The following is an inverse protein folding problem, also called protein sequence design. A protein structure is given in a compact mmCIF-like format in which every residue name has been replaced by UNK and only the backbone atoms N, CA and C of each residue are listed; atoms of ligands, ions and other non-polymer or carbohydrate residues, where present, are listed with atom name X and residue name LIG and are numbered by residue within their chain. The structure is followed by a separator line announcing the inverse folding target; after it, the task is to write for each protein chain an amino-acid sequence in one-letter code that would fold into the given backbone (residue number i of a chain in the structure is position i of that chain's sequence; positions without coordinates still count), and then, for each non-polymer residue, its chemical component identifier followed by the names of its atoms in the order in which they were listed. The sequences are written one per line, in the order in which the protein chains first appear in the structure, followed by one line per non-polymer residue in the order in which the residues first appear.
data_IF_411875073266
#
_entry.id   IF_411875073266
#
_cell.length_a   1.000
_cell.length_b   1.000
_cell.length_c   1.000
_cell.angle_alpha   90.00
_cell.angle_beta   90.00
_cell.angle_gamma   90.00
#
_symmetry.space_group_name_H-M   'P 1'
#
loop_
_entity.id
_entity.type
_entity.pdbx_description
1 polymer ?
#
# COMPACT_ATOMS: atom_id res chain seq x y z
N UNK A 1 -40.55 40.61 24.43
CA UNK A 1 -39.32 40.62 23.85
C UNK A 1 -37.61 40.16 24.57
N UNK A 2 -37.39 38.78 24.46
CA UNK A 2 -36.49 37.98 24.65
C UNK A 2 -36.53 36.50 24.25
N UNK A 3 -37.03 36.04 23.06
CA UNK A 3 -37.00 34.67 22.77
C UNK A 3 -36.16 34.23 21.88
N UNK A 4 -34.89 35.43 21.33
CA UNK A 4 -34.52 35.13 20.08
C UNK A 4 -32.82 35.54 20.21
N UNK A 5 -32.58 35.24 21.16
CA UNK A 5 -31.13 35.61 21.67
C UNK A 5 -30.16 34.06 22.11
N UNK A 6 -30.31 32.93 21.56
CA UNK A 6 -29.84 31.67 21.45
C UNK A 6 -30.10 30.82 20.78
N UNK A 7 -30.06 31.52 19.51
CA UNK A 7 -29.97 30.94 18.26
C UNK A 7 -28.95 31.05 17.31
N UNK A 8 -27.86 31.96 17.89
CA UNK A 8 -26.36 31.94 17.58
C UNK A 8 -25.85 31.67 18.73
N UNK A 9 -25.59 30.49 19.03
CA UNK A 9 -24.59 29.96 19.75
C UNK A 9 -23.88 29.24 18.65
N UNK A 10 -21.92 30.15 18.75
CA UNK A 10 -20.80 29.98 17.65
C UNK A 10 -21.18 28.46 17.74
N UNK A 11 -20.82 27.88 16.72
CA UNK A 11 -20.34 26.57 16.41
C UNK A 11 -19.33 26.20 17.18
N UNK A 12 -19.42 25.94 18.61
CA UNK A 12 -18.21 25.20 19.51
C UNK A 12 -17.77 24.13 18.74
N UNK A 13 -16.35 23.79 18.35
CA UNK A 13 -15.71 22.70 17.57
C UNK A 13 -16.19 21.50 18.52
N UNK A 14 -16.81 20.31 17.89
CA UNK A 14 -17.18 19.45 18.93
C UNK A 14 -15.86 19.24 19.85
N UNK A 15 -16.21 19.04 21.46
CA UNK A 15 -15.35 18.64 22.01
C UNK A 15 -14.93 16.87 21.86
N UNK A 16 -13.60 16.69 21.21
CA UNK A 16 -12.79 15.24 20.44
C UNK A 16 -12.39 14.97 22.30
N UNK A 17 -13.75 14.04 22.59
CA UNK A 17 -13.00 13.27 23.88
C UNK A 17 -11.72 12.64 23.47
N UNK A 18 -10.64 12.80 24.22
CA UNK A 18 -9.09 12.44 24.34
C UNK A 18 -9.05 11.89 22.80
N UNK A 19 -8.07 12.18 22.22
CA UNK A 19 -7.39 11.52 20.91
C UNK A 19 -7.33 9.94 21.41
N UNK A 20 -8.71 9.56 21.65
CA UNK A 20 -8.37 7.47 21.11
C UNK A 20 -7.71 7.44 20.22
N UNK A 21 -5.73 7.83 20.10
CA UNK A 21 -5.29 6.58 20.08
C UNK A 21 -5.81 5.38 20.21
N UNK A 22 -6.15 4.25 20.28
CA UNK A 22 -6.90 3.18 20.29
C UNK A 22 -5.81 2.83 21.03
N UNK A 23 -5.66 2.72 22.47
CA UNK A 23 -4.54 1.84 23.17
C UNK A 23 -4.86 0.36 22.82
N UNK A 24 -5.07 -0.31 21.68
CA UNK A 24 -5.30 -1.59 21.26
C UNK A 24 -3.80 -1.80 21.19
N UNK A 25 -3.22 -1.92 22.46
CA UNK A 25 -3.23 -3.39 22.87
C UNK A 25 -1.61 -3.54 22.84
N UNK A 26 -0.91 -3.66 24.15
CA UNK A 26 -0.11 -4.40 24.64
C UNK A 26 -0.02 -5.78 25.43
N UNK A 27 -1.33 -6.71 24.88
CA UNK A 27 -1.92 -7.87 25.03
C UNK A 27 -1.51 -8.67 23.99
N UNK A 28 -1.24 -9.96 24.58
CA UNK A 28 -1.02 -11.08 23.34
C UNK A 28 -2.31 -11.58 22.75
N UNK A 29 -1.77 -11.81 21.33
CA UNK A 29 -2.56 -12.81 20.61
C UNK A 29 -3.49 -13.91 21.40
N UNK A 30 -4.38 -14.05 20.98
CA UNK A 30 -5.07 -15.66 20.95
C UNK A 30 -4.13 -16.80 20.77
N UNK A 31 -2.88 -16.48 19.24
CA UNK A 31 -1.83 -17.50 19.39
C UNK A 31 -0.94 -17.25 19.98
N UNK A 32 -0.68 -16.48 21.08
CA UNK A 32 0.30 -16.17 22.53
C UNK A 32 1.52 -15.45 21.79
N UNK A 33 1.27 -14.53 20.74
CA UNK A 33 2.22 -13.95 20.12
C UNK A 33 1.98 -12.44 20.14
N UNK A 34 3.15 -11.61 20.20
CA UNK A 34 3.44 -10.34 20.62
C UNK A 34 3.18 -9.61 19.41
N UNK A 35 2.47 -8.96 18.47
CA UNK A 35 2.22 -8.50 17.65
C UNK A 35 2.45 -7.17 17.28
N UNK A 36 3.32 -6.29 16.95
CA UNK A 36 3.77 -5.08 16.63
C UNK A 36 4.25 -4.77 15.55
N UNK A 37 3.86 -3.28 15.02
CA UNK A 37 4.70 -2.92 13.53
C UNK A 37 5.70 -3.45 13.14
N UNK A 38 6.54 -3.52 13.89
CA UNK A 38 8.06 -4.58 13.84
C UNK A 38 8.16 -5.77 13.78
N UNK A 39 7.65 -6.49 14.32
CA UNK A 39 7.22 -8.11 14.59
C UNK A 39 6.01 -8.27 13.62
N UNK A 40 5.39 -7.79 13.02
CA UNK A 40 4.50 -7.96 11.60
C UNK A 40 5.32 -8.10 10.35
N UNK A 41 6.44 -7.02 10.45
CA UNK A 41 7.26 -7.19 9.22
C UNK A 41 8.09 -8.11 8.90
N UNK A 42 8.58 -8.83 9.96
CA UNK A 42 9.18 -10.05 10.15
C UNK A 42 8.32 -11.53 9.47
N UNK A 43 6.89 -11.31 9.30
CA UNK A 43 6.08 -11.85 8.83
C UNK A 43 6.43 -11.71 6.97
N UNK A 44 6.92 -12.75 6.03
CA UNK A 44 6.66 -12.69 4.88
C UNK A 44 5.62 -12.11 4.03
N UNK A 45 4.87 -12.59 4.47
CA UNK A 45 3.49 -12.03 3.75
C UNK A 45 2.77 -10.91 4.07
N UNK A 46 3.23 -10.43 5.49
CA UNK A 46 2.92 -8.79 5.73
C UNK A 46 4.03 -8.09 4.82
N UNK A 47 5.52 -8.42 4.70
CA UNK A 47 6.30 -7.52 4.25
C UNK A 47 6.20 -7.75 2.54
N UNK A 48 6.26 -8.46 2.11
CA UNK A 48 5.22 -8.56 0.51
C UNK A 48 4.54 -7.83 0.54
N UNK A 49 3.23 -7.62 0.94
CA UNK A 49 2.03 -6.96 0.70
C UNK A 49 2.53 -4.99 1.15
N UNK A 50 2.90 -4.60 2.24
CA UNK A 50 3.84 -3.57 2.72
C UNK A 50 4.49 -3.12 1.34
N UNK A 51 5.53 -3.82 0.72
CA UNK A 51 6.24 -3.46 -0.03
C UNK A 51 5.79 -3.47 -1.51
N UNK A 52 4.71 -4.26 -1.81
CA UNK A 52 4.03 -4.09 -3.21
C UNK A 52 3.22 -2.94 -3.36
N UNK A 53 2.60 -2.62 -2.20
CA UNK A 53 1.55 -1.33 -2.46
C UNK A 53 2.66 -0.12 -1.95
N UNK A 54 3.44 -0.10 -1.60
CA UNK A 54 4.65 1.07 -1.41
C UNK A 54 5.48 1.61 -2.47
N UNK A 55 6.15 0.57 -3.11
CA UNK A 55 6.73 0.63 -4.11
C UNK A 55 5.81 0.92 -5.23
N UNK A 56 4.89 0.47 -5.92
CA UNK A 56 3.98 0.90 -6.52
C UNK A 56 3.33 2.52 -6.67
N UNK A 57 3.36 2.45 -5.25
CA UNK A 57 2.69 4.29 -5.42
C UNK A 57 4.13 5.34 -5.20
N UNK A 58 5.06 4.65 -4.56
CA UNK A 58 6.43 5.38 -4.73
C UNK A 58 6.91 5.64 -6.47
N UNK A 59 6.40 4.84 -6.84
CA UNK A 59 7.10 4.55 -8.50
C UNK A 59 6.04 5.30 -9.61
N UNK A 60 4.74 5.64 -8.98
CA UNK A 60 4.21 6.98 -9.66
C UNK A 60 4.97 8.51 -9.98
N UNK A 61 4.78 8.84 -11.26
CA UNK A 61 5.21 10.26 -10.96
C UNK A 61 4.03 11.21 -10.50
N UNK A 62 4.39 11.53 -9.72
CA UNK A 62 3.73 12.79 -8.86
C UNK A 62 3.91 14.52 -9.40
N UNK A 63 3.17 15.30 -9.96
CA UNK A 63 3.35 16.02 -10.32
C UNK A 63 1.62 17.10 -9.70
N UNK A 64 2.07 18.63 -9.56
CA UNK A 64 1.88 20.08 -9.60
C UNK A 64 1.21 20.08 -10.63
N UNK A 65 -0.21 20.40 -10.79
CA UNK A 65 -0.85 20.96 -12.25
C UNK A 65 -1.52 22.14 -11.94
N UNK A 66 -1.82 22.90 -12.41
CA UNK A 66 -2.31 25.07 -12.76
C UNK A 66 -4.13 24.23 -13.30
N UNK A 67 -5.16 24.81 -13.26
CA UNK A 67 -6.02 25.05 -13.88
C UNK A 67 -5.75 25.99 -14.96
N UNK A 68 -6.16 25.35 -15.84
CA UNK A 68 -6.40 26.38 -17.43
C UNK A 68 -7.48 26.48 -17.97
N UNK A 69 -8.38 26.72 -18.60
CA UNK A 69 -9.16 27.37 -19.51
C UNK A 69 -9.88 26.24 -20.30
N UNK A 70 -9.03 25.58 -20.43
CA UNK A 70 -9.23 24.17 -21.30
C UNK A 70 -9.27 23.14 -20.47
N UNK A 71 -8.52 22.91 -19.24
CA UNK A 71 -8.28 21.51 -18.48
C UNK A 71 -7.01 21.59 -17.63
N UNK A 72 -5.79 21.15 -17.28
CA UNK A 72 -4.84 21.19 -16.80
C UNK A 72 -3.28 21.53 -17.41
N UNK A 73 -2.16 21.92 -16.96
CA UNK A 73 -1.61 21.93 -17.38
C UNK A 73 -0.13 21.65 -16.36
N UNK A 74 0.43 20.85 -16.51
CA UNK A 74 1.79 20.73 -15.29
C UNK A 74 2.56 21.89 -15.05
N UNK A 75 2.90 22.32 -13.90
CA UNK A 75 3.63 23.94 -13.88
C UNK A 75 4.82 23.40 -13.18
N UNK A 76 6.08 22.91 -13.57
CA UNK A 76 7.10 22.83 -13.25
C UNK A 76 8.39 24.38 -12.55
N UNK A 77 7.54 25.35 -12.60
CA UNK A 77 8.33 26.55 -12.05
C UNK A 77 7.48 27.09 -10.76
N UNK A 78 6.80 26.17 -10.63
CA UNK A 78 6.37 26.40 -9.08
C UNK A 78 7.18 25.44 -7.72
N UNK A 79 7.63 26.41 -6.81
CA UNK A 79 8.74 26.03 -6.59
C UNK A 79 8.47 24.65 -5.70
N UNK A 80 7.08 24.22 -4.68
CA UNK A 80 6.57 22.87 -4.61
C UNK A 80 7.16 21.56 -5.85
N UNK A 81 6.84 22.04 -7.06
CA UNK A 81 7.12 21.24 -7.97
C UNK A 81 8.19 20.18 -7.63
N UNK A 82 9.37 20.79 -7.64
CA UNK A 82 10.85 20.42 -7.05
C UNK A 82 10.82 19.44 -6.31
N UNK A 83 10.03 20.44 -4.98
CA UNK A 83 9.91 19.22 -3.58
C UNK A 83 9.03 17.85 -3.97
N UNK A 84 8.09 17.70 -4.41
CA UNK A 84 7.11 16.29 -4.42
C UNK A 84 7.59 15.78 -5.99
N UNK A 85 8.07 16.34 -6.55
CA UNK A 85 8.59 14.83 -8.23
C UNK A 85 9.93 15.02 -7.84
N UNK A 86 11.07 15.48 -7.82
CA UNK A 86 12.32 15.32 -7.21
C UNK A 86 12.85 14.47 -6.15
N UNK A 87 13.23 15.66 -5.34
CA UNK A 87 13.38 15.22 -3.97
C UNK A 87 12.80 16.82 -2.80
N UNK A 88 12.14 15.88 -1.52
CA UNK A 88 11.08 16.63 -0.60
C UNK A 88 12.37 17.55 0.25
N UNK A 89 13.55 16.69 0.34
CA UNK A 89 14.33 17.14 0.95
C UNK A 89 15.95 16.53 0.59
N UNK A 90 17.34 17.33 0.94
CA UNK A 90 18.53 17.07 0.72
C UNK A 90 18.94 15.41 1.12
N UNK A 91 18.53 14.75 1.74
CA UNK A 91 18.25 13.77 2.13
C UNK A 91 18.25 12.23 1.68
N UNK A 92 16.65 12.81 1.06
CA UNK A 92 16.04 11.52 0.28
C UNK A 92 15.14 11.81 -0.88
N UNK A 93 15.06 10.96 -1.91
CA UNK A 93 14.33 11.05 -3.66
C UNK A 93 12.56 11.40 -3.00
N UNK A 94 12.50 11.85 -3.94
CA UNK A 94 10.95 11.68 -3.69
C UNK A 94 10.12 10.60 -4.04
N UNK A 95 10.80 9.50 -4.41
CA UNK A 95 10.86 7.78 -4.48
C UNK A 95 10.41 7.23 -2.87
N UNK A 96 11.61 7.38 -2.14
CA UNK A 96 11.89 7.47 -0.85
C UNK A 96 11.04 7.90 0.33
N UNK A 97 10.56 9.20 -0.12
CA UNK A 97 9.78 9.72 0.97
C UNK A 97 8.44 9.14 0.86
N UNK A 98 8.01 9.13 -0.88
CA UNK A 98 6.69 8.29 -0.72
C UNK A 98 6.55 6.99 -0.27
N UNK A 99 7.48 6.10 -0.65
CA UNK A 99 7.66 4.99 0.13
C UNK A 99 7.32 4.61 1.56
N UNK A 100 8.69 5.79 2.07
CA UNK A 100 8.07 5.71 3.51
C UNK A 100 6.78 6.05 4.02
N UNK A 101 6.05 6.96 3.06
CA UNK A 101 4.69 7.46 4.00
C UNK A 101 3.79 6.14 3.62
N UNK A 102 4.04 5.96 2.72
CA UNK A 102 2.87 4.85 2.68
C UNK A 102 3.55 3.50 3.40
N UNK A 103 4.46 3.01 4.10
CA UNK A 103 4.89 2.16 4.67
C UNK A 103 4.56 2.68 6.43
N UNK A 104 4.27 3.72 6.53
CA UNK A 104 3.80 4.66 7.88
C UNK A 104 2.23 4.42 7.75
N UNK A 105 1.39 4.57 6.80
CA UNK A 105 -0.02 4.57 6.42
C UNK A 105 -0.08 2.68 6.76
N UNK A 106 0.32 1.99 5.97
CA UNK A 106 0.06 0.64 5.88
C UNK A 106 0.57 0.15 7.41
N UNK A 107 1.29 0.09 8.21
CA UNK A 107 1.90 -0.40 9.75
C UNK A 107 1.11 0.31 10.30
N UNK A 108 1.01 1.76 10.77
CA UNK A 108 0.36 2.52 12.18
C UNK A 108 -0.88 2.81 11.16
N UNK A 109 -1.41 3.22 10.30
CA UNK A 109 -2.75 3.78 10.43
C UNK A 109 -2.31 5.34 9.56
N UNK A 110 -1.07 6.21 9.96
CA UNK A 110 -1.34 7.45 10.02
C UNK A 110 0.38 7.64 9.29
N UNK A 111 0.51 8.58 8.38
CA UNK A 111 1.94 9.05 8.01
C UNK A 111 1.90 10.51 8.14
N UNK A 112 3.22 10.79 8.53
CA UNK A 112 3.00 12.31 9.40
C UNK A 112 4.69 13.09 8.66
N UNK A 113 4.57 14.37 7.91
CA UNK A 113 5.83 15.30 7.87
C UNK A 113 6.34 15.88 8.69
N UNK A 114 7.09 16.76 8.99
CA UNK A 114 7.47 18.12 9.13
C UNK A 114 7.51 18.91 7.92
N UNK A 115 6.93 20.19 7.85
CA UNK A 115 7.41 20.78 6.46
C UNK A 115 7.59 21.88 7.30
N UNK A 116 8.85 22.30 6.25
CA UNK A 116 10.00 23.41 6.90
C UNK A 116 9.93 24.63 5.94
N UNK A 117 9.52 26.02 6.20
CA UNK A 117 9.33 27.24 5.61
C UNK A 117 10.38 28.14 5.81
N UNK A 118 10.34 28.79 5.18
CA UNK A 118 11.60 30.25 4.98
C UNK A 118 11.01 31.14 5.66
N UNK A 119 11.75 32.05 5.82
CA UNK A 119 11.40 33.37 6.30
C UNK A 119 10.23 34.13 5.48
N UNK A 120 9.88 33.67 4.09
CA UNK A 120 9.16 34.13 3.24
C UNK A 120 7.87 33.23 2.85
N UNK A 121 7.66 32.33 3.88
CA UNK A 121 6.63 31.51 4.05
C UNK A 121 6.30 30.42 3.11
N UNK A 122 7.74 30.25 2.03
CA UNK A 122 8.22 29.16 0.70
C UNK A 122 8.08 27.50 1.56
N UNK A 123 7.88 26.57 1.23
CA UNK A 123 8.19 25.29 1.69
C UNK A 123 9.49 25.00 1.00
N UNK A 124 10.50 24.84 2.11
CA UNK A 124 11.83 24.03 1.56
C UNK A 124 12.39 22.87 2.16
N UNK A 125 11.33 22.19 2.74
CA UNK A 125 11.93 20.91 2.67
C UNK A 125 10.49 19.88 3.59
N UNK A 126 10.45 18.84 3.17
CA UNK A 126 9.79 18.14 3.81
C UNK A 126 10.36 17.05 4.10
N UNK A 127 9.96 16.83 5.81
CA UNK A 127 10.92 15.20 6.09
C UNK A 127 9.74 14.41 7.12
N UNK A 128 10.13 12.98 7.03
CA UNK A 128 9.14 12.18 7.75
C UNK A 128 9.28 12.35 8.88
N UNK A 129 8.23 11.96 9.46
CA UNK A 129 8.24 11.78 11.04
C UNK A 129 7.48 10.72 11.66
N UNK A 130 8.13 9.68 12.25
CA UNK A 130 7.65 8.36 12.67
C UNK A 130 6.48 8.27 13.60
N UNK A 131 5.80 7.59 13.35
CA UNK A 131 4.60 7.95 13.96
C UNK A 131 3.99 7.40 14.67
N UNK A 132 4.98 6.37 15.22
CA UNK A 132 4.84 5.55 16.79
C UNK A 132 5.14 6.88 18.45
N UNK A 133 6.04 7.85 17.50
CA UNK A 133 6.63 9.10 18.29
C UNK A 133 5.65 10.24 18.36
N UNK A 134 4.17 9.82 17.16
CA UNK A 134 3.26 11.67 17.15
C UNK A 134 2.00 11.15 18.12
N UNK A 135 1.56 12.21 18.61
CA UNK A 135 0.36 11.98 19.26
C UNK A 135 -0.47 13.57 18.51
N UNK A 136 -1.70 13.38 18.37
CA UNK A 136 -2.24 14.23 17.80
C UNK A 136 -3.35 14.69 19.24
N UNK A 137 -3.59 15.59 18.92
CA UNK A 137 -3.77 15.78 20.48
C UNK A 137 -4.93 17.33 20.02
N UNK A 138 -5.39 18.26 21.14
CA UNK A 138 -5.68 19.44 20.77
C UNK A 138 -5.56 20.60 21.77
N UNK A 139 -5.13 21.92 21.89
CA UNK A 139 -4.86 23.00 22.77
C UNK A 139 -6.10 23.63 23.19
N UNK A 140 -5.61 24.44 24.27
CA UNK A 140 -7.25 25.06 25.11
C UNK A 140 -7.87 26.12 23.83
N UNK A 141 -7.59 26.23 23.10
CA UNK A 141 -8.21 27.13 22.31
C UNK A 141 -9.19 26.08 21.29
N UNK A 142 -9.05 25.10 21.58
CA UNK A 142 -9.04 23.47 20.36
C UNK A 142 -9.24 23.43 19.12
N UNK A 143 -7.65 23.96 18.70
CA UNK A 143 -7.15 23.64 17.74
C UNK A 143 -6.03 22.54 17.43
N UNK A 144 -5.66 21.70 16.58
CA UNK A 144 -5.45 20.65 16.46
C UNK A 144 -3.82 20.97 16.66
N UNK A 145 -3.36 20.23 17.19
CA UNK A 145 -1.88 20.27 17.44
C UNK A 145 -0.90 18.83 17.58
N UNK A 146 0.32 18.75 17.30
CA UNK A 146 0.84 17.53 16.69
C UNK A 146 1.86 17.51 17.85
N UNK A 147 2.12 16.71 19.19
CA UNK A 147 3.13 16.02 19.97
C UNK A 147 4.09 15.49 19.49
N UNK A 148 5.42 15.41 19.03
CA UNK A 148 6.01 14.23 18.80
C UNK A 148 7.18 14.49 19.78
N UNK A 149 7.62 13.42 20.23
CA UNK A 149 8.18 12.74 20.82
C UNK A 149 9.86 12.26 20.43
N UNK A 150 10.63 13.68 20.12
CA UNK A 150 12.15 13.26 20.35
C UNK A 150 13.17 12.89 20.89
N UNK A 151 13.32 11.77 21.44
CA UNK A 151 14.12 11.49 22.51
C UNK A 151 13.31 11.65 24.32
N UNK A 152 13.87 12.48 25.21
CA UNK A 152 13.56 12.72 26.20
C UNK A 152 12.30 14.26 25.97
N UNK A 153 12.47 14.82 24.77
CA UNK A 153 12.26 16.10 24.43
C UNK A 153 10.68 15.88 23.95
N UNK A 154 9.45 16.50 24.27
CA UNK A 154 8.23 16.51 23.29
C UNK A 154 8.02 17.83 22.77
N UNK A 155 8.06 17.76 21.08
CA UNK A 155 7.87 19.05 20.42
C UNK A 155 6.24 19.25 20.32
N UNK A 156 5.88 20.32 19.97
CA UNK A 156 4.25 20.75 19.33
C UNK A 156 4.63 21.06 18.46
N UNK A 157 3.48 20.87 17.34
CA UNK A 157 3.71 21.46 15.87
C UNK A 157 2.56 21.76 15.65
N UNK A 158 2.00 22.45 14.91
CA UNK A 158 0.96 23.41 15.02
C UNK A 158 0.73 22.78 13.46
N UNK A 159 -1.27 22.82 13.23
CA UNK A 159 -1.28 22.12 12.07
C UNK A 159 -0.61 22.49 10.84
N UNK A 160 -0.31 23.70 10.77
CA UNK A 160 0.21 24.30 8.91
C UNK A 160 1.85 23.70 8.88
N UNK A 161 2.13 23.51 9.88
CA UNK A 161 4.20 22.87 10.02
C UNK A 161 3.85 20.98 9.69
N UNK A 162 2.66 20.23 9.53
CA UNK A 162 2.64 18.83 9.73
C UNK A 162 1.83 18.52 8.39
N UNK A 163 2.13 17.71 7.49
CA UNK A 163 1.78 17.40 6.52
C UNK A 163 1.01 15.56 7.51
N UNK A 164 0.01 15.99 7.54
CA UNK A 164 -0.48 14.59 8.58
C UNK A 164 -1.66 13.97 7.10
N UNK A 165 -1.44 12.68 7.13
CA UNK A 165 -2.27 11.78 5.88
C UNK A 165 -2.56 10.53 6.92
N UNK A 166 -3.90 10.48 7.33
CA UNK A 166 -4.55 9.71 8.36
C UNK A 166 -5.52 8.60 7.13
N UNK A 167 -4.71 7.01 7.78
CA UNK A 167 -5.66 5.89 6.78
C UNK A 167 -7.33 6.19 7.31
N UNK A 168 -8.03 4.79 7.24
CA UNK A 168 -9.06 4.40 7.83
C UNK A 168 -9.37 4.47 9.30
N UNK A 169 -10.34 5.32 10.05
CA UNK A 169 -10.45 5.76 11.53
C UNK A 169 -11.69 6.15 11.62
N UNK A 170 -12.01 6.24 13.01
CA UNK A 170 -13.56 6.44 13.44
C UNK A 170 -13.51 8.24 12.95
N UNK A 171 -12.78 9.02 13.27
CA UNK A 171 -13.22 9.96 13.88
C UNK A 171 -12.37 10.89 12.55
N UNK A 172 -12.24 10.47 12.07
CA UNK A 172 -11.69 11.32 10.69
C UNK A 172 -10.32 12.15 10.16
N UNK A 173 -9.52 11.72 12.06
CA UNK A 173 -8.56 12.33 11.74
C UNK A 173 -7.19 11.55 12.44
N UNK A 174 -7.33 10.51 13.21
CA UNK A 174 -6.53 9.62 13.25
C UNK A 174 -6.84 8.32 12.97
N UNK A 175 -5.90 7.67 12.40
CA UNK A 175 -6.63 6.67 11.15
C UNK A 175 -5.87 5.34 12.32
N UNK A 176 -6.64 4.00 12.07
CA UNK A 176 -5.99 2.67 12.97
C UNK A 176 -4.89 1.83 11.99
N UNK A 177 -4.32 1.79 12.62
CA UNK A 177 -2.99 0.81 12.31
C UNK A 177 -3.63 -0.70 11.54
N UNK A 178 -3.50 -0.69 10.43
CA UNK A 178 -3.70 -1.99 10.22
C UNK A 178 -2.90 -3.22 10.73
N UNK A 179 -1.83 -3.24 11.02
CA UNK A 179 -1.28 -4.60 11.82
C UNK A 179 -2.10 -4.57 13.29
N UNK A 180 -2.48 -3.40 13.92
CA UNK A 180 -3.66 -3.91 15.10
C UNK A 180 -4.58 -4.28 15.20
N UNK A 181 -5.46 -3.92 13.70
CA UNK A 181 -6.52 -4.37 13.61
C UNK A 181 -6.59 -5.90 12.84
N UNK A 182 -5.60 -6.30 12.63
CA UNK A 182 -5.58 -7.34 12.09
C UNK A 182 -4.56 -8.31 12.88
N UNK A 183 -3.78 -8.16 14.48
CA UNK A 183 -3.32 -8.65 14.75
C UNK A 183 -3.27 -10.15 14.93
N UNK A 184 -4.22 -10.58 15.56
CA UNK A 184 -4.31 -11.95 15.63
C UNK A 184 -4.41 -13.18 14.05
N UNK A 185 -4.27 -12.29 13.01
CA UNK A 185 -4.29 -12.77 12.11
C UNK A 185 -3.07 -13.02 11.62
N UNK A 186 -2.51 -12.17 11.39
CA UNK A 186 -0.67 -11.82 11.74
C UNK A 186 0.17 -12.95 12.77
N UNK A 187 -0.78 -12.63 13.71
CA UNK A 187 -0.32 -13.42 15.10
C UNK A 187 -0.02 -14.68 14.99
N UNK A 188 -1.26 -15.47 14.20
CA UNK A 188 -1.88 -16.58 13.57
C UNK A 188 -0.55 -17.35 12.44
N UNK A 189 -0.48 -16.57 11.84
CA UNK A 189 0.75 -16.41 10.65
C UNK A 189 2.23 -16.92 11.28
N UNK A 190 2.54 -15.54 12.21
CA UNK A 190 3.98 -16.04 12.69
C UNK A 190 3.86 -17.30 13.76
N UNK A 191 2.68 -17.67 14.62
CA UNK A 191 2.75 -18.55 15.14
C UNK A 191 2.89 -19.89 14.58
N UNK A 192 1.98 -20.52 13.49
CA UNK A 192 2.44 -21.55 12.61
C UNK A 192 3.82 -21.05 11.64
N UNK A 193 4.29 -20.47 11.49
CA UNK A 193 5.86 -19.87 11.12
C UNK A 193 6.77 -21.14 11.71
N UNK A 194 6.95 -20.34 13.47
CA UNK A 194 7.26 -20.71 14.08
C UNK A 194 7.44 -22.13 14.57
N UNK A 195 6.22 -22.79 14.52
CA UNK A 195 5.62 -24.10 14.31
C UNK A 195 6.22 -24.96 14.06
N UNK A 196 6.42 -24.64 12.52
CA UNK A 196 6.77 -24.98 11.19
C UNK A 196 8.54 -25.36 11.52
N UNK A 197 9.16 -24.32 11.78
CA UNK A 197 10.19 -24.15 12.37
C UNK A 197 10.64 -24.93 13.24
N UNK A 198 10.14 -25.38 14.18
CA UNK A 198 10.79 -26.17 15.12
C UNK A 198 10.32 -27.44 15.21
N UNK A 199 9.07 -27.56 13.91
CA UNK A 199 8.95 -29.23 14.19
C UNK A 199 10.10 -29.43 12.87
N UNK A 200 10.72 -28.31 11.72
CA UNK A 200 11.67 -29.24 10.76
C UNK A 200 13.11 -28.92 11.73
N UNK A 201 13.31 -28.34 12.32
CA UNK A 201 14.40 -28.14 13.56
C UNK A 201 14.40 -29.53 14.56
N UNK A 202 13.38 -30.08 14.92
CA UNK A 202 13.46 -31.20 15.47
C UNK A 202 13.56 -32.43 14.50
N UNK A 203 14.05 -31.96 13.12
CA UNK A 203 14.18 -33.23 12.70
C UNK A 203 12.72 -34.24 12.33
N UNK A 204 11.92 -33.04 12.36
CA UNK A 204 10.51 -33.68 11.49
C UNK A 204 9.80 -34.79 12.39
N UNK A 205 10.43 -34.96 13.89
CA UNK A 205 9.84 -36.00 14.40
C UNK A 205 8.76 -35.65 15.50
N UNK A 206 7.75 -35.96 15.53
CA UNK A 206 6.61 -35.98 16.39
C UNK A 206 7.07 -36.02 18.01
N UNK A 207 6.70 -35.00 18.95
CA UNK A 207 6.92 -35.56 20.20
C UNK A 207 6.71 -36.58 20.91
N UNK A 208 7.42 -36.99 21.82
CA UNK A 208 6.39 -38.85 21.72
C UNK A 208 6.66 -39.31 22.95
N UNK A 209 6.66 -40.10 23.91
CA UNK A 209 6.97 -40.80 25.19
C UNK A 209 7.96 -41.86 25.09
N UNK A 210 8.85 -41.86 25.77
CA UNK A 210 9.77 -42.60 25.90
C UNK A 210 8.78 -43.98 27.45
N UNK A 211 8.61 -45.22 26.91
CA UNK A 211 8.19 -45.71 28.24
C UNK A 211 8.81 -46.97 28.50
N UNK A 212 9.17 -47.20 29.61
CA UNK A 212 9.93 -48.19 30.49
C UNK A 212 9.85 -49.02 31.32
N UNK A 213 9.28 -50.05 31.14
CA UNK A 213 8.65 -51.36 32.04
C UNK A 213 8.60 -51.14 32.95
N UNK A 214 10.25 -50.85 33.99
CA UNK A 214 10.74 -50.70 35.56
C UNK A 214 11.01 -49.27 35.53
N UNK A 215 11.59 -48.99 36.76
CA UNK A 215 11.49 -47.56 37.27
C UNK A 215 13.28 -47.27 36.56
N UNK A 216 13.66 -46.06 35.77
CA UNK A 216 14.74 -45.65 35.75
C UNK A 216 14.96 -45.01 36.55
N UNK A 217 17.09 -45.33 36.79
CA UNK A 217 17.45 -44.27 38.17
C UNK A 217 18.03 -42.78 37.44
N UNK A 218 17.71 -43.10 36.22
CA UNK A 218 18.47 -41.32 36.08
C UNK A 218 17.77 -41.09 34.61
N UNK A 219 16.29 -40.86 34.93
CA UNK A 219 15.47 -40.49 33.66
C UNK A 219 16.50 -38.80 32.87
N UNK A 220 16.61 -38.46 33.28
CA UNK A 220 17.68 -37.36 32.35
C UNK A 220 18.32 -37.35 31.54
N UNK A 221 19.41 -38.74 32.03
CA UNK A 221 20.25 -38.98 30.99
C UNK A 221 19.87 -39.79 29.40
N UNK A 222 18.56 -40.15 30.13
CA UNK A 222 17.47 -40.73 28.36
C UNK A 222 17.75 -40.09 27.80
N UNK A 223 16.73 -39.26 28.78
CA UNK A 223 16.62 -37.75 27.69
C UNK A 223 17.29 -36.87 26.91
N UNK A 224 18.50 -36.48 27.65
CA UNK A 224 19.51 -35.95 27.32
C UNK A 224 19.96 -36.88 25.81
N UNK A 225 20.88 -38.37 25.95
CA UNK A 225 20.64 -39.03 25.21
C UNK A 225 20.15 -39.14 23.91
N UNK A 226 18.50 -39.14 24.10
CA UNK A 226 17.38 -39.12 23.10
C UNK A 226 17.48 -37.42 22.30
N UNK A 227 17.74 -36.22 22.86
CA UNK A 227 18.02 -35.09 22.42
C UNK A 227 19.03 -34.65 21.98
N UNK A 228 20.56 -35.57 21.75
CA UNK A 228 21.23 -35.46 20.99
C UNK A 228 21.42 -36.10 19.88
N UNK A 229 20.57 -37.44 19.67
CA UNK A 229 20.27 -38.22 18.62
C UNK A 229 19.68 -37.65 17.80
N UNK A 230 18.73 -37.02 18.18
CA UNK A 230 16.82 -36.47 16.83
C UNK A 230 17.51 -35.18 17.26
N UNK A 231 17.67 -34.12 18.02
CA UNK A 231 17.81 -32.97 17.63
C UNK A 231 18.55 -32.27 16.87
N UNK A 232 17.81 -31.36 15.82
CA UNK A 232 18.65 -30.48 15.02
C UNK A 232 18.23 -31.60 13.27
N UNK A 233 18.05 -30.35 12.43
CA UNK A 233 17.24 -30.64 11.25
C UNK A 233 18.42 -31.96 10.31
N UNK A 234 19.66 -31.91 10.74
CA UNK A 234 21.06 -33.22 10.10
C UNK A 234 20.92 -34.31 10.66
N UNK A 235 20.01 -34.60 11.97
CA UNK A 235 19.95 -36.18 12.25
C UNK A 235 18.19 -36.76 11.86
N UNK A 236 17.82 -35.91 11.25
CA UNK A 236 16.33 -36.28 10.43
C UNK A 236 16.80 -37.89 9.68
N UNK A 237 15.48 -38.90 10.24
CA UNK A 237 15.36 -39.88 10.11
C UNK A 237 16.93 -41.35 10.41
N UNK A 238 17.41 -40.65 11.70
CA UNK A 238 18.46 -41.64 12.45
C UNK A 238 17.29 -42.58 13.18
N UNK A 239 18.00 -43.91 12.95
CA UNK A 239 17.43 -45.07 13.71
C UNK A 239 17.58 -45.15 14.99
N UNK A 240 16.51 -44.87 15.83
CA UNK A 240 16.76 -45.52 17.33
C UNK A 240 16.70 -46.67 17.41
N UNK A 241 17.78 -46.94 18.42
CA UNK A 241 17.78 -48.50 19.22
C UNK A 241 17.38 -48.29 20.49
N UNK A 242 16.42 -49.01 21.03
CA UNK A 242 15.95 -48.85 22.06
C UNK A 242 16.37 -49.88 22.90
N UNK A 243 16.98 -49.85 23.88
CA UNK A 243 17.07 -51.07 24.98
C UNK A 243 16.04 -50.76 26.11
N UNK A 244 16.55 -52.37 26.79
CA UNK A 244 15.45 -52.86 28.14
C UNK A 244 14.29 -52.59 27.96
N UNK A 245 13.52 -52.78 27.27
CA UNK A 245 12.32 -53.14 26.76
C UNK A 245 11.61 -51.75 26.68
N UNK A 246 12.22 -50.47 26.30
CA UNK A 246 11.79 -49.79 25.72
C UNK A 246 10.75 -48.98 24.53
N UNK A 247 10.02 -48.64 24.88
CA UNK A 247 9.11 -47.85 23.33
C UNK A 247 8.47 -47.25 23.73
N UNK A 248 8.99 -46.72 22.55
CA UNK A 248 8.51 -44.69 21.96
C UNK A 248 6.90 -44.67 21.48
N UNK A 249 6.19 -44.16 22.08
CA UNK A 249 4.92 -43.68 21.64
C UNK A 249 4.85 -42.37 21.20
N UNK A 250 4.53 -42.16 20.22
CA UNK A 250 4.38 -40.80 19.80
C UNK A 250 3.00 -40.47 20.17
N UNK A 251 3.15 -38.91 21.29
CA UNK A 251 1.77 -38.04 21.24
C UNK A 251 1.69 -36.88 20.82
N UNK A 252 0.43 -36.92 20.43
CA UNK A 252 -0.24 -36.15 19.40
C UNK A 252 -0.28 -36.35 17.90
N UNK A 253 -0.71 -36.08 17.65
CA UNK A 253 -1.69 -35.82 15.64
C UNK A 253 -0.64 -35.24 14.92
N UNK A 254 0.02 -35.80 13.70
CA UNK A 254 1.18 -35.44 13.40
C UNK A 254 0.14 -34.26 12.49
N UNK A 255 0.58 -32.98 12.08
CA UNK A 255 0.34 -32.54 10.99
C UNK A 255 0.57 -32.96 9.81
N UNK A 256 -0.76 -33.79 9.43
CA UNK A 256 -0.55 -33.87 7.95
C UNK A 256 0.32 -32.49 7.28
N UNK A 257 1.24 -33.32 6.62
CA UNK A 257 2.25 -32.02 6.17
C UNK A 257 1.03 -31.09 4.79
N UNK A 258 0.58 -32.10 4.27
CA UNK A 258 -1.32 -31.32 3.37
C UNK A 258 -1.82 -29.87 3.86
N UNK A 259 -2.10 -30.61 4.99
CA UNK A 259 -2.93 -29.67 6.05
C UNK A 259 -2.08 -28.11 6.76
N UNK A 260 -0.71 -28.81 6.54
CA UNK A 260 0.17 -27.80 7.25
C UNK A 260 0.30 -26.50 6.02
N UNK A 261 0.90 -27.26 4.91
CA UNK A 261 1.24 -25.82 3.64
C UNK A 261 -0.55 -25.53 3.35
N UNK A 262 -1.66 -26.76 3.61
CA UNK A 262 -2.78 -25.30 3.65
C UNK A 262 -2.68 -24.43 4.33
N UNK A 263 -2.82 -24.34 5.33
CA UNK A 263 -3.19 -23.22 6.38
C UNK A 263 -2.32 -22.19 6.42
N UNK A 264 -0.88 -22.39 5.79
CA UNK A 264 0.30 -21.45 5.29
C UNK A 264 -0.15 -20.78 4.50
N UNK A 265 -0.41 -21.41 2.90
CA UNK A 265 -1.58 -20.79 2.26
C UNK A 265 -2.95 -20.06 2.84
N UNK A 266 -3.45 -20.41 3.27
CA UNK A 266 -5.04 -19.51 3.82
C UNK A 266 -4.26 -18.60 4.12
N UNK A 267 -3.16 -18.46 5.59
CA UNK A 267 -2.43 -17.28 6.28
C UNK A 267 -1.99 -16.27 5.62
N UNK A 268 -1.15 -16.84 4.40
CA UNK A 268 -0.67 -15.29 3.15
C UNK A 268 -2.39 -15.22 2.71
N UNK A 269 -3.00 -15.66 1.89
CA UNK A 269 -4.55 -15.32 1.42
C UNK A 269 -5.14 -14.44 2.51
N UNK A 270 -5.04 -14.67 3.59
CA UNK A 270 -5.83 -13.72 4.58
C UNK A 270 -5.18 -12.24 4.58
N UNK A 271 -3.47 -12.23 5.16
CA UNK A 271 -2.85 -11.40 5.17
C UNK A 271 -3.73 -10.20 3.51
N UNK A 272 -3.15 -10.74 2.50
CA UNK A 272 -3.66 -10.60 1.28
C UNK A 272 -4.58 -9.86 1.18
N UNK A 273 -5.94 -10.41 1.73
CA UNK A 273 -7.34 -9.27 1.68
C UNK A 273 -6.89 -8.27 2.72
N UNK A 274 -6.44 -8.26 3.66
CA UNK A 274 -6.67 -7.45 4.69
C UNK A 274 -5.51 -6.33 4.09
N UNK A 275 -5.06 -6.26 3.08
CA UNK A 275 -3.91 -5.13 2.30
C UNK A 275 -4.46 -4.80 1.07
N UNK A 276 -5.82 -5.73 0.88
CA UNK A 276 -6.33 -6.34 -0.22
C UNK A 276 -5.44 -6.84 -1.82
N UNK A 277 -4.08 -7.17 -1.43
CA UNK A 277 -3.38 -7.29 -2.67
C UNK A 277 -3.86 -8.32 -3.27
N UNK A 278 -3.72 -9.12 -4.51
CA UNK A 278 -4.04 -10.10 -5.29
C UNK A 278 -3.26 -10.77 -4.63
N UNK A 279 -3.12 -12.22 -4.46
CA UNK A 279 -2.03 -13.31 -4.69
C UNK A 279 -1.05 -13.23 -5.61
N UNK A 280 -1.07 -13.19 -6.68
CA UNK A 280 -0.18 -13.67 -7.61
C UNK A 280 0.49 -12.37 -7.43
N UNK A 281 0.77 -11.30 -6.88
CA UNK A 281 1.71 -10.28 -6.89
C UNK A 281 2.49 -10.51 -5.55
N UNK A 282 2.28 -11.15 -4.78
CA UNK A 282 3.15 -11.66 -3.99
C UNK A 282 3.51 -13.27 -4.14
N UNK A 283 3.57 -13.63 -5.15
CA UNK A 283 4.18 -14.86 -5.73
C UNK A 283 2.87 -16.45 -5.70
N UNK A 284 2.13 -15.94 -4.83
CA UNK A 284 0.89 -17.23 -5.26
C UNK A 284 0.24 -17.27 -6.15
N UNK A 285 0.91 -18.05 -7.12
CA UNK A 285 0.22 -18.43 -8.58
C UNK A 285 -0.61 -19.96 -8.46
N UNK A 286 -1.11 -20.09 -7.58
CA UNK A 286 -2.28 -21.48 -7.74
C UNK A 286 -3.30 -21.52 -8.24
N UNK A 287 -3.83 -20.62 -8.08
CA UNK A 287 -4.81 -20.38 -9.25
C UNK A 287 -5.09 -19.13 -10.04
N UNK A 288 -3.93 -18.78 -10.41
CA UNK A 288 -3.81 -17.55 -11.46
C UNK A 288 -3.47 -18.70 -12.87
N UNK A 289 -4.82 -17.67 -13.39
CA UNK A 289 -4.60 -17.76 -15.30
C UNK A 289 -4.54 -16.38 -16.01
N UNK A 290 -3.78 -16.62 -17.23
CA UNK A 290 -3.86 -15.40 -17.61
C UNK A 290 -4.91 -14.04 -17.54
N UNK A 291 -6.07 -14.66 -18.09
CA UNK A 291 -7.06 -13.51 -18.36
C UNK A 291 -7.16 -13.14 -16.44
N UNK A 292 -7.47 -14.38 -15.40
CA UNK A 292 -7.67 -13.62 -13.94
C UNK A 292 -6.31 -12.77 -13.19
N UNK A 293 -5.21 -12.96 -13.86
CA UNK A 293 -3.95 -11.70 -13.51
C UNK A 293 -4.53 -10.45 -14.12
N UNK A 294 -4.88 -10.24 -15.39
CA UNK A 294 -4.76 -9.00 -15.72
C UNK A 294 -6.19 -8.14 -15.00
N UNK A 295 -7.24 -8.89 -15.25
CA UNK A 295 -8.55 -8.48 -14.22
C UNK A 295 -8.12 -8.16 -12.74
N UNK A 296 -7.35 -8.98 -12.04
CA UNK A 296 -7.08 -8.89 -10.65
C UNK A 296 -5.74 -7.63 -10.61
N UNK A 297 -5.32 -7.25 -11.82
CA UNK A 297 -4.05 -6.28 -11.61
C UNK A 297 -5.22 -4.52 -11.88
N UNK A 298 -6.01 -4.97 -12.78
CA UNK A 298 -7.12 -3.51 -12.95
C UNK A 298 -7.63 -3.43 -11.86
N UNK A 299 -8.07 -4.65 -11.32
CA UNK A 299 -8.84 -4.80 -9.66
C UNK A 299 -7.95 -3.96 -8.76
N UNK A 300 -6.88 -4.28 -8.79
CA UNK A 300 -5.60 -3.76 -7.95
C UNK A 300 -5.69 -2.30 -7.84
N UNK A 301 -4.86 -1.79 -9.19
CA UNK A 301 -5.38 -0.23 -9.23
C UNK A 301 -6.68 0.63 -8.57
N UNK A 302 -7.63 -0.08 -9.14
CA UNK A 302 -9.18 0.24 -9.14
C UNK A 302 -8.99 0.62 -7.36
N UNK A 303 -9.06 -0.74 -6.71
CA UNK A 303 -9.40 -0.98 -5.52
C UNK A 303 -8.59 -0.65 -4.50
N UNK A 304 -7.15 -0.81 -4.76
CA UNK A 304 -6.01 -0.61 -3.77
C UNK A 304 -5.59 0.47 -3.84
N UNK A 305 -5.37 0.93 -4.96
CA UNK A 305 -3.99 1.98 -5.59
C UNK A 305 -4.46 3.61 -5.53
N UNK A 306 -5.62 2.96 -5.75
CA UNK A 306 -6.42 4.41 -6.24
C UNK A 306 -7.00 5.45 -5.33
N UNK A 307 -7.38 4.48 -4.24
CA UNK A 307 -7.88 5.23 -2.77
C UNK A 307 -6.50 5.71 -2.13
N UNK A 308 -5.30 4.90 -1.98
CA UNK A 308 -4.43 5.77 -1.49
C UNK A 308 -3.65 7.00 -2.01
N UNK A 309 -3.69 6.93 -3.71
CA UNK A 309 -3.40 8.09 -4.46
C UNK A 309 -4.32 9.57 -4.10
N UNK A 310 -5.92 9.42 -4.22
CA UNK A 310 -6.82 10.76 -3.75
C UNK A 310 -6.58 10.97 -2.03
N UNK A 311 -6.35 9.73 -1.39
CA UNK A 311 -5.94 10.51 -0.20
C UNK A 311 -4.54 11.01 0.07
N UNK A 312 -3.73 10.42 -0.88
CA UNK A 312 -2.52 11.50 -0.62
C UNK A 312 -2.78 12.81 -1.14
N UNK A 313 -2.88 12.79 -2.07
CA UNK A 313 -3.38 14.11 -3.12
C UNK A 313 -3.72 15.15 -2.27
N UNK A 314 -5.01 14.88 -1.94
CA UNK A 314 -6.30 15.59 -0.84
C UNK A 314 -5.51 16.02 0.34
N UNK A 315 -4.36 15.28 0.80
CA UNK A 315 -3.34 15.80 2.12
C UNK A 315 -2.43 16.93 1.67
N UNK A 316 -2.03 16.47 0.65
CA UNK A 316 -0.85 17.36 0.08
C UNK A 316 -1.43 18.57 -0.43
N UNK A 317 -2.41 18.74 -1.29
CA UNK A 317 -3.73 20.20 -1.59
C UNK A 317 -3.38 20.70 0.05
N UNK A 318 -4.14 20.15 1.24
CA UNK A 318 -4.19 20.80 1.78
C UNK A 318 -3.80 21.32 2.96
N UNK A 319 -2.07 20.36 2.90
CA UNK A 319 -1.09 20.94 3.58
C UNK A 319 -0.22 21.42 3.06
N UNK A 320 0.17 21.52 1.97
CA UNK A 320 1.22 22.42 1.13
C UNK A 320 0.86 23.28 0.48
N UNK A 321 -0.50 23.36 -0.07
CA UNK A 321 -0.53 24.82 -1.00
C UNK A 321 -1.74 25.49 0.16
N UNK A 322 -0.96 26.71 -0.06
CA UNK A 322 -1.94 28.06 -0.12
C UNK A 322 -3.33 28.03 0.25
N UNK A 323 -4.39 28.35 1.00
CA UNK A 323 -5.58 28.41 0.51
C UNK A 323 -6.14 29.17 -1.04
N UNK A 324 -5.40 30.06 -1.20
CA UNK A 324 -5.31 31.00 -2.16
C UNK A 324 -4.93 30.26 -3.39
N UNK A 325 -3.84 29.28 -3.42
CA UNK A 325 -3.25 28.47 -4.47
C UNK A 325 -3.95 27.21 -4.76
N UNK A 326 -5.29 26.52 -3.64
CA UNK A 326 -5.99 25.91 -3.94
C UNK A 326 -6.87 25.70 -5.06
N UNK A 327 -7.33 27.06 -5.61
CA UNK A 327 -8.26 27.57 -5.76
C UNK A 327 -7.77 27.29 -7.62
N UNK A 328 -6.30 27.17 -7.84
CA UNK A 328 -5.23 27.35 -9.04
C UNK A 328 -4.00 26.12 -9.12
N UNK A 329 -4.08 25.23 -8.53
CA UNK A 329 -3.34 24.02 -8.36
C UNK A 329 -3.85 23.57 -7.69
N UNK A 330 -3.29 22.17 -7.74
CA UNK A 330 -3.89 20.88 -7.22
C UNK A 330 -2.10 19.84 -7.83
N UNK A 331 -2.22 18.69 -6.51
CA UNK A 331 -1.22 17.90 -7.07
C UNK A 331 -2.25 16.47 -7.24
N UNK A 332 -1.55 15.82 -8.34
CA UNK A 332 -1.90 14.28 -8.87
C UNK A 332 -0.88 13.60 -9.99
N UNK A 333 -0.88 12.40 -8.99
CA UNK A 333 -0.18 11.41 -9.45
C UNK A 333 -0.72 10.93 -10.67
N UNK A 334 0.28 10.42 -12.13
CA UNK A 334 -0.03 9.69 -13.30
C UNK A 334 0.43 8.15 -12.79
N UNK A 335 -1.50 7.70 -13.04
CA UNK A 335 -1.26 6.47 -13.03
C UNK A 335 -1.48 5.51 -14.82
N UNK A 336 -1.24 6.79 -15.81
CA UNK A 336 -1.10 5.52 -16.76
C UNK A 336 -0.27 4.83 -17.38
N UNK A 337 0.97 4.80 -16.47
CA UNK A 337 2.03 3.99 -16.67
C UNK A 337 1.35 2.44 -15.72
N UNK A 338 0.72 2.15 -14.56
CA UNK A 338 -0.46 1.44 -14.31
C UNK A 338 -1.47 0.72 -14.69
N UNK A 339 -2.27 1.58 -15.74
CA UNK A 339 -3.14 1.41 -16.49
C UNK A 339 -2.70 0.53 -18.09
N UNK A 340 -1.70 1.28 -18.07
CA UNK A 340 -0.93 0.77 -19.58
C UNK A 340 -1.17 -1.29 -19.56
N UNK A 341 -2.37 -1.85 -20.02
CA UNK A 341 -1.97 -3.28 -20.38
C UNK A 341 -0.76 -3.45 -21.12
N UNK A 342 -0.63 -4.81 -21.20
CA UNK A 342 0.27 -5.15 -22.39
C UNK A 342 0.75 -4.24 -23.48
N UNK A 343 1.66 -4.25 -24.12
CA UNK A 343 2.36 -3.77 -25.44
C UNK A 343 1.18 -3.40 -26.53
N UNK A 344 0.74 -4.94 -27.13
CA UNK A 344 -0.53 -5.33 -27.85
C UNK A 344 -1.88 -3.63 -27.44
N UNK A 345 -2.16 -4.32 -26.36
CA UNK A 345 -3.43 -3.46 -26.07
C UNK A 345 -3.40 -1.98 -26.60
N UNK A 346 -1.97 -1.89 -25.48
CA UNK A 346 -1.88 -0.19 -25.39
C UNK A 346 -1.57 0.50 -27.45
N UNK A 347 -0.78 -0.65 -27.91
CA UNK A 347 -1.01 0.34 -29.41
C UNK A 347 -2.06 0.31 -30.13
N UNK A 348 -2.81 -0.78 -29.93
CA UNK A 348 -4.50 -0.81 -30.17
C UNK A 348 -5.03 0.23 -29.87
N UNK A 349 -5.35 0.39 -28.42
CA UNK A 349 -5.76 1.98 -28.01
C UNK A 349 -5.05 3.12 -28.62
N UNK A 350 -3.93 3.35 -28.76
CA UNK A 350 -2.68 4.54 -29.99
C UNK A 350 -3.76 4.36 -30.81
N UNK A 351 -3.86 3.51 -31.69
CA UNK A 351 -4.26 3.51 -32.66
C UNK A 351 -5.79 3.84 -32.67
N UNK A 352 -6.79 3.44 -32.27
CA UNK A 352 -7.90 3.84 -32.11
C UNK A 352 -8.19 5.31 -32.26
N UNK A 353 -7.24 5.91 -30.88
CA UNK A 353 -7.20 7.08 -30.30
C UNK A 353 -6.75 8.19 -31.42
N UNK A 354 -5.78 7.79 -32.49
CA UNK A 354 -5.04 8.50 -33.88
C UNK A 354 -6.46 8.25 -34.63
N UNK A 355 -7.13 7.10 -35.07
CA UNK A 355 -8.07 7.36 -36.27
C UNK A 355 -9.32 7.97 -35.80
N UNK A 356 -9.54 8.37 -34.46
CA UNK A 356 -10.61 8.69 -34.10
C UNK A 356 -10.77 10.34 -33.95
N UNK A 357 -9.64 10.85 -34.22
CA UNK A 357 -8.94 12.52 -33.62
C UNK A 357 -8.90 12.84 -32.22
N UNK A 358 -8.80 12.00 -31.01
CA UNK A 358 -8.52 12.09 -29.86
C UNK A 358 -6.92 12.40 -29.40
N UNK A 359 -5.89 11.96 -30.40
CA UNK A 359 -4.52 12.17 -29.85
C UNK A 359 -3.86 12.44 -31.11
N UNK A 360 -2.99 13.11 -31.33
CA UNK A 360 -1.77 13.45 -32.15
C UNK A 360 -0.65 12.81 -32.20
N UNK A 361 -0.08 12.76 -33.62
CA UNK A 361 1.11 12.07 -33.42
C UNK A 361 2.12 12.23 -31.87
N UNK A 362 2.32 13.25 -31.58
CA UNK A 362 3.67 14.00 -30.49
C UNK A 362 2.44 13.62 -28.96
N UNK A 363 1.21 13.51 -28.91
CA UNK A 363 0.55 13.28 -27.70
C UNK A 363 1.34 11.42 -27.75
N UNK A 364 0.97 10.66 -28.31
CA UNK A 364 1.62 9.28 -28.06
C UNK A 364 3.25 9.37 -27.91
N UNK A 365 3.83 9.80 -28.74
CA UNK A 365 5.16 10.02 -28.45
C UNK A 365 5.36 10.61 -27.01
N UNK A 366 4.66 11.79 -26.79
CA UNK A 366 5.19 11.83 -25.16
C UNK A 366 4.69 11.06 -24.31
N UNK A 367 3.78 10.41 -24.27
CA UNK A 367 3.73 8.83 -23.56
C UNK A 367 4.37 7.46 -23.35
N UNK A 368 4.72 7.28 -25.00
CA UNK A 368 5.81 6.68 -25.24
C UNK A 368 7.37 7.30 -24.68
N UNK A 369 7.39 8.33 -24.21
CA UNK A 369 9.14 8.88 -24.32
C UNK A 369 9.64 9.08 -25.03
N UNK A 370 9.25 9.61 -26.53
CA UNK A 370 9.80 9.67 -27.60
C UNK A 370 10.12 10.99 -27.94
N UNK A 371 11.08 11.46 -29.16
CA UNK A 371 11.22 12.92 -29.13
C UNK A 371 10.05 13.14 -29.68
N UNK A 372 9.43 14.35 -29.94
CA UNK A 372 8.24 14.96 -30.81
C UNK A 372 9.39 15.10 -31.74
N UNK A 373 7.75 15.15 -33.01
CA UNK A 373 7.99 15.78 -34.23
C UNK A 373 7.77 16.88 -34.70
N UNK A 374 8.05 17.66 -35.31
CA UNK A 374 8.24 19.18 -35.46
C UNK A 374 6.85 19.49 -35.89
N UNK A 375 6.19 20.63 -35.42
CA UNK A 375 4.98 21.12 -35.72
C UNK A 375 5.00 20.97 -37.41
N UNK A 376 6.02 21.94 -38.65
CA UNK A 376 5.92 21.40 -40.07
C UNK A 376 5.55 20.31 -40.58
N UNK A 377 5.53 18.95 -39.66
CA UNK A 377 5.89 17.85 -40.20
C UNK A 377 4.37 17.38 -39.68
N UNK A 378 3.80 18.00 -39.02
CA UNK A 378 3.01 17.61 -38.60
C UNK A 378 2.39 16.87 -37.53
N UNK A 379 3.10 16.96 -36.34
CA UNK A 379 3.57 16.11 -35.24
C UNK A 379 1.92 16.18 -34.40
N UNK A 380 1.53 17.57 -34.30
CA UNK A 380 0.63 18.10 -33.88
C UNK A 380 -0.73 17.64 -34.19
N UNK A 381 -0.92 17.43 -35.41
CA UNK A 381 -2.12 17.19 -36.33
C UNK A 381 -3.36 16.16 -35.59
N UNK A 382 -4.48 16.70 -35.58
CA UNK A 382 -5.69 15.99 -34.94
C UNK A 382 -6.08 14.89 -36.38
N UNK A 383 -6.06 13.77 -36.94
CA UNK A 383 -6.47 13.18 -37.82
C UNK A 383 -7.78 12.13 -37.49
N UNK A 384 -8.98 12.45 -38.47
CA UNK A 384 -10.04 11.27 -38.25
C UNK A 384 -9.77 10.63 -39.86
N UNK A 385 -10.44 9.57 -39.41
CA UNK A 385 -10.88 8.35 -40.55
C UNK A 385 -11.90 9.30 -41.76
N UNK A 386 -11.11 9.43 -42.85
CA UNK A 386 -12.56 10.33 -43.50
C UNK A 386 -13.58 9.24 -44.10
N UNK A 387 -13.44 8.16 -43.93
CA UNK A 387 -14.38 7.39 -44.13
C UNK A 387 -15.78 7.12 -43.43
N UNK A 388 -15.76 8.22 -42.43
CA UNK A 388 -16.83 8.82 -40.52
C UNK A 388 -17.53 9.83 -41.97
N UNK A 389 -18.93 9.74 -41.77
CA UNK A 389 -20.07 10.58 -42.27
C UNK A 389 -20.54 11.04 -41.01
N UNK A 390 -21.29 12.16 -40.75
CA UNK A 390 -22.11 12.96 -39.58
C UNK A 390 -23.61 11.81 -40.04
N UNK A 391 -24.14 11.86 -39.16
CA UNK A 391 -25.42 10.11 -38.83
C UNK A 391 -26.09 11.04 -40.07
N UNK A 392 -26.52 12.65 -39.88
CA UNK A 392 -27.35 13.51 -40.69
C UNK A 392 -26.58 13.14 -42.10
N UNK A 393 -26.18 13.16 -42.25
CA UNK A 393 -25.76 12.48 -43.69
C UNK A 393 -24.83 11.38 -44.56
N UNK A 394 -25.58 9.98 -43.36
CA UNK A 394 -25.68 8.65 -43.98
C UNK A 394 -26.44 8.19 -44.75
N UNK A 395 -27.01 8.97 -45.36
CA UNK A 395 -28.01 8.30 -46.56
C UNK A 395 -27.62 8.83 -47.81
N UNK A 396 -26.30 10.30 -48.09
CA UNK A 396 -26.38 10.77 -49.04
C UNK A 396 -25.21 10.12 -50.07
N UNK A 397 -24.56 9.01 -48.79
CA UNK A 397 -23.58 8.36 -50.06
C UNK A 397 -23.87 6.96 -51.01
N UNK A 398 -25.08 6.34 -50.64
CA UNK A 398 -25.55 5.19 -50.74
C UNK A 398 -26.62 5.36 -52.21
N UNK A 399 -26.56 6.04 -52.69
CA UNK A 399 -27.00 6.56 -53.83
C UNK A 399 -26.14 6.81 -55.05
N UNK A 400 -24.90 6.99 -55.29
CA UNK A 400 -24.06 7.48 -56.19
C UNK A 400 -23.77 5.85 -56.78
N UNK A 401 -24.54 5.32 -57.76
CA UNK A 401 -24.13 3.90 -58.41
C UNK A 401 -23.36 4.62 -59.30
N UNK A 402 -22.22 3.86 -59.78
CA UNK A 402 -21.22 4.18 -60.69
C UNK A 402 -22.19 4.50 -62.00
N UNK A 403 -22.34 5.70 -62.66
CA UNK A 403 -22.65 4.97 -64.37
C UNK A 403 -21.33 5.10 -65.09
N UNK A 404 -21.62 3.39 -64.74
CA UNK A 404 -20.40 3.00 -66.50
C UNK A 404 -20.87 3.49 -67.56
N UNK A 405 -19.99 4.69 -68.39
CA UNK A 405 -19.71 5.00 -69.27
C UNK A 405 -19.38 3.83 -70.46
N UNK A 406 -21.06 3.40 -70.99
CA UNK A 406 -21.47 2.45 -72.67
C UNK A 406 -20.98 4.01 -73.24
N UNK A 407 -19.44 3.71 -74.05
CA UNK A 407 -19.27 4.11 -75.42
C UNK A 407 -17.88 4.21 -75.75
#
# INVERSE_FOLDING_TARGET
MGIFKNLFRSRDKPELTKPSTPRFFFALTSSGKQVTEKTAMQSAAVYACVRVIAETIASLPLHLYRYVDEGKKRDPSHPLYTLLHNAPNPEMTSFIFRETLMTHLLLWGNAYAQILRNGHGEIVGIYPLLPDRMQVARDEDKNLIYLYQSGMKQIAFRQEEILHIPGLGFDGLVGYSPIAMARNAIGMAMATEEFGSSFFSNGAAPGGILEHPGTLKDPSKVRESWEELFKGSGNANRVAVLEEGMTYKQIGIPPNEAQFLETRKYQTEEICRIYRVPPHLVADLDKATFSNIEHQSISFVVHTIRPWLVRLEQAMDKALLYPEEQTRYFVEFNVDGLLRGDYESRMQGYATARQNGWMSANDIRRLENMNLIPDEEGGNLYLINGNMTKLKDAGLFAGQEVKESES
#
